data_IF_094505134897
#
_entry.id   IF_094505134897
#
_cell.length_a   1.000
_cell.length_b   1.000
_cell.length_c   1.000
_cell.angle_alpha   90.00
_cell.angle_beta   90.00
_cell.angle_gamma   90.00
#
_symmetry.space_group_name_H-M   'P 1'
#
loop_
_entity.id
_entity.type
_entity.pdbx_description
1 polymer ?
#
# COMPACT_ATOMS: atom_id res chain seq x y z
N UNK A 1 -20.37 11.59 1.27
CA UNK A 1 -20.28 12.53 0.68
C UNK A 1 -20.78 11.60 -0.71
N UNK A 2 -21.49 11.90 -1.57
CA UNK A 2 -21.61 11.13 -3.22
C UNK A 2 -21.38 12.34 -3.87
N UNK A 3 -20.12 12.63 -4.65
CA UNK A 3 -19.42 13.48 -5.92
C UNK A 3 -20.03 13.27 -7.01
N UNK A 4 -21.50 14.02 -7.27
CA UNK A 4 -22.58 13.97 -8.33
C UNK A 4 -22.02 14.53 -9.23
N UNK A 5 -20.95 15.27 -9.36
CA UNK A 5 -20.61 16.27 -10.61
C UNK A 5 -19.29 16.32 -11.16
N UNK A 6 -19.67 14.65 -11.92
CA UNK A 6 -18.47 14.86 -12.92
C UNK A 6 -18.40 15.31 -14.05
N UNK A 7 -17.78 16.71 -14.42
CA UNK A 7 -17.47 17.17 -15.56
C UNK A 7 -16.80 16.21 -16.84
N UNK A 8 -17.28 15.81 -17.72
CA UNK A 8 -16.98 15.69 -19.35
C UNK A 8 -15.98 16.23 -19.71
N UNK A 9 -14.81 16.10 -19.15
CA UNK A 9 -13.79 17.29 -19.71
C UNK A 9 -12.91 16.30 -21.08
N UNK A 10 -12.13 17.02 -21.73
CA UNK A 10 -11.75 16.06 -22.85
C UNK A 10 -10.52 15.31 -22.35
N UNK A 11 -10.69 14.33 -22.77
CA UNK A 11 -9.83 13.32 -22.08
C UNK A 11 -8.12 12.99 -22.09
N UNK A 12 -7.55 13.93 -21.48
CA UNK A 12 -6.14 14.18 -21.42
C UNK A 12 -5.46 13.14 -21.55
N UNK A 13 -4.11 12.86 -22.07
CA UNK A 13 -3.29 12.05 -21.96
C UNK A 13 -2.36 12.25 -21.21
N UNK A 14 -2.17 11.41 -19.60
CA UNK A 14 -1.00 12.00 -18.47
C UNK A 14 -0.08 11.32 -19.53
N UNK A 15 1.35 11.92 -19.25
CA UNK A 15 2.87 12.30 -19.92
C UNK A 15 3.66 12.11 -18.74
N UNK A 16 5.04 11.56 -18.90
CA UNK A 16 6.03 11.70 -17.73
C UNK A 16 5.68 12.77 -16.93
N UNK A 17 5.77 13.53 -17.31
CA UNK A 17 5.76 15.27 -16.90
C UNK A 17 4.69 15.52 -16.06
N UNK A 18 3.33 14.77 -15.98
CA UNK A 18 2.49 14.71 -14.65
C UNK A 18 2.78 14.02 -13.48
N UNK A 19 3.80 12.98 -13.50
CA UNK A 19 4.03 12.39 -12.59
C UNK A 19 4.79 12.55 -11.69
N UNK A 20 4.69 13.11 -10.14
CA UNK A 20 5.57 13.26 -9.67
C UNK A 20 6.46 11.87 -9.15
N UNK A 21 7.63 11.98 -9.23
CA UNK A 21 8.57 11.23 -9.29
C UNK A 21 9.84 11.48 -7.80
N UNK A 22 9.47 10.57 -6.87
CA UNK A 22 9.91 10.56 -5.51
C UNK A 22 10.64 9.20 -5.28
N UNK A 23 12.00 9.47 -4.71
CA UNK A 23 13.05 8.80 -4.15
C UNK A 23 13.42 8.82 -2.78
N UNK A 24 14.46 8.15 -2.53
CA UNK A 24 14.87 8.38 -1.00
C UNK A 24 15.68 9.72 -1.03
N UNK A 25 15.99 10.43 -1.51
CA UNK A 25 16.84 11.63 -1.35
C UNK A 25 15.59 13.23 -0.94
N UNK A 26 14.61 13.48 -1.93
CA UNK A 26 13.69 13.51 -2.48
C UNK A 26 11.84 13.52 -1.52
N UNK A 27 11.80 12.65 -0.52
CA UNK A 27 10.74 11.97 -0.42
C UNK A 27 9.95 13.41 1.14
N UNK A 28 11.34 13.41 1.40
CA UNK A 28 10.70 14.76 2.75
C UNK A 28 10.61 15.77 2.35
N UNK A 29 11.11 16.38 1.35
CA UNK A 29 10.61 17.53 0.48
C UNK A 29 9.51 18.24 -0.19
N UNK A 30 8.91 16.52 -1.13
CA UNK A 30 8.55 16.74 -2.16
C UNK A 30 7.00 15.91 -1.92
N UNK A 31 6.85 15.29 -0.82
CA UNK A 31 5.63 14.37 -0.77
C UNK A 31 5.06 15.20 0.89
N UNK A 32 4.33 16.61 0.53
CA UNK A 32 4.04 17.23 1.00
C UNK A 32 2.09 17.14 1.10
N UNK A 33 1.30 17.62 1.50
CA UNK A 33 -0.28 17.87 1.69
C UNK A 33 -0.50 18.10 0.04
N UNK A 34 0.18 19.04 -0.66
CA UNK A 34 -0.45 18.84 -2.27
C UNK A 34 0.09 18.11 -3.11
N UNK A 35 1.00 16.84 -2.72
CA UNK A 35 1.24 15.75 -3.37
C UNK A 35 -0.05 14.99 -3.26
N UNK A 36 -1.03 14.88 -2.37
CA UNK A 36 -1.97 13.96 -1.73
C UNK A 36 -3.23 14.19 -3.08
N UNK A 37 -3.31 12.98 -3.07
CA UNK A 37 -4.47 12.12 -4.58
C UNK A 37 -3.73 12.78 -5.89
N UNK A 38 -2.09 13.17 -6.19
CA UNK A 38 -1.85 12.92 -7.43
C UNK A 38 -0.84 11.58 -7.85
N UNK A 39 -0.85 11.21 -8.81
CA UNK A 39 -0.08 10.33 -9.05
C UNK A 39 1.44 10.45 -8.99
N UNK A 40 1.78 9.20 -8.22
CA UNK A 40 3.42 9.82 -7.96
C UNK A 40 4.04 8.13 -8.20
N UNK A 41 5.31 8.33 -8.80
CA UNK A 41 6.71 7.25 -9.06
C UNK A 41 7.11 7.69 -7.82
N UNK A 42 7.20 6.25 -6.78
CA UNK A 42 8.33 5.86 -5.96
C UNK A 42 9.29 4.71 -6.51
N UNK A 43 10.21 5.53 -6.49
CA UNK A 43 11.46 4.90 -6.95
C UNK A 43 12.59 4.58 -5.86
N UNK A 44 12.70 3.23 -6.10
CA UNK A 44 14.01 2.36 -5.01
C UNK A 44 13.25 1.94 -4.05
N UNK A 45 11.81 1.69 -3.70
CA UNK A 45 11.16 1.52 -2.61
C UNK A 45 11.97 0.20 -2.30
N UNK A 46 11.71 -0.30 -1.00
CA UNK A 46 12.45 -1.83 -0.39
C UNK A 46 10.72 -2.15 0.23
N UNK A 47 10.51 -3.13 -0.47
CA UNK A 47 9.74 -4.82 0.51
C UNK A 47 9.49 -4.55 1.52
N UNK A 48 8.95 -4.43 2.64
CA UNK A 48 9.51 -5.02 3.68
C UNK A 48 8.42 -5.77 4.54
N UNK A 49 9.08 -7.41 4.71
CA UNK A 49 8.48 -8.43 5.37
C UNK A 49 8.51 -8.48 6.97
N UNK A 50 7.13 -7.49 7.44
CA UNK A 50 6.46 -7.89 8.61
C UNK A 50 7.28 -7.36 9.88
N UNK A 51 8.37 -6.34 9.56
CA UNK A 51 8.89 -5.62 11.14
C UNK A 51 8.65 -4.23 10.66
N UNK A 52 8.56 -3.62 11.69
CA UNK A 52 8.97 -1.88 12.03
C UNK A 52 9.65 -2.03 13.06
N UNK A 53 10.15 -1.08 12.93
CA UNK A 53 11.32 -0.13 14.14
C UNK A 53 11.36 -1.35 15.30
N UNK A 54 11.66 -2.50 15.34
CA UNK A 54 12.01 -3.21 16.48
C UNK A 54 10.66 -3.64 16.82
N UNK A 55 9.42 -2.90 16.33
CA UNK A 55 8.78 -3.12 17.00
C UNK A 55 8.06 -3.81 15.20
N UNK A 56 8.03 -4.34 14.53
CA UNK A 56 6.76 -4.80 13.37
C UNK A 56 5.65 -4.33 12.83
N UNK A 57 6.09 -3.96 11.24
CA UNK A 57 5.17 -3.52 10.78
C UNK A 57 4.07 -5.00 10.36
N UNK A 58 3.33 -5.10 10.93
CA UNK A 58 2.34 -6.40 10.66
C UNK A 58 1.94 -6.32 9.50
N UNK A 59 2.16 -7.20 8.48
CA UNK A 59 1.02 -6.54 7.28
C UNK A 59 -0.35 -7.94 8.02
N UNK A 60 -0.89 -6.92 7.80
CA UNK A 60 -2.24 -7.27 8.52
C UNK A 60 -3.11 -7.65 7.31
N UNK A 61 -4.07 -9.41 7.85
CA UNK A 61 -5.01 -10.23 7.41
C UNK A 61 -6.02 -9.51 7.98
N UNK A 62 -7.02 -8.73 8.50
CA UNK A 62 -8.30 -8.60 9.01
C UNK A 62 -9.26 -9.79 8.88
N UNK A 63 -9.02 -10.55 9.32
CA UNK A 63 -10.30 -11.76 9.32
C UNK A 63 -11.56 -11.50 10.12
N UNK A 64 -12.77 -11.78 9.35
CA UNK A 64 -13.89 -11.91 10.20
C UNK A 64 -14.08 -13.25 10.69
N UNK A 65 -13.77 -13.57 11.88
CA UNK A 65 -14.28 -14.82 12.59
C UNK A 65 -15.97 -15.00 12.18
N UNK A 66 -16.12 -16.48 12.52
CA UNK A 66 -17.68 -16.61 12.59
C UNK A 66 -18.71 -16.81 13.47
N UNK A 67 -17.96 -15.88 14.63
CA UNK A 67 -18.50 -15.26 15.65
C UNK A 67 -18.93 -13.60 15.49
N UNK A 68 -18.49 -13.33 13.88
CA UNK A 68 -18.73 -11.59 13.89
C UNK A 68 -17.45 -10.85 14.30
N UNK A 69 -16.13 -11.54 15.54
CA UNK A 69 -15.30 -10.53 15.49
C UNK A 69 -13.78 -10.48 14.38
N UNK A 70 -13.88 -9.14 14.25
CA UNK A 70 -12.64 -8.84 13.62
C UNK A 70 -11.43 -8.94 14.24
N UNK A 71 -10.04 -9.51 14.03
CA UNK A 71 -9.00 -9.48 14.36
C UNK A 71 -8.21 -9.54 13.43
N UNK A 72 -6.99 -8.67 13.51
CA UNK A 72 -5.71 -8.03 13.05
C UNK A 72 -4.97 -9.33 12.78
N UNK A 73 -4.84 -11.02 12.08
CA UNK A 73 -3.99 -11.62 11.95
C UNK A 73 -2.47 -11.20 11.11
N UNK A 74 -1.13 -11.10 12.18
CA UNK A 74 -0.28 -11.14 11.27
C UNK A 74 -0.02 -12.03 10.29
N UNK A 75 0.07 -11.78 8.93
CA UNK A 75 -0.01 -12.11 7.43
C UNK A 75 1.12 -12.91 7.30
N UNK A 76 2.38 -12.82 7.91
CA UNK A 76 3.67 -13.33 7.76
C UNK A 76 3.15 -14.75 8.28
N UNK A 77 2.75 -14.35 10.16
CA UNK A 77 2.53 -15.81 10.81
C UNK A 77 1.42 -16.52 9.91
N UNK A 78 1.01 -16.24 9.82
CA UNK A 78 -0.84 -17.08 8.87
C UNK A 78 0.29 -18.14 7.79
N UNK A 79 0.97 -17.17 6.81
CA UNK A 79 1.33 -17.67 5.57
C UNK A 79 2.55 -19.16 5.83
N UNK A 80 3.30 -18.78 7.37
CA UNK A 80 4.15 -19.27 7.68
C UNK A 80 3.82 -20.54 7.95
N UNK A 81 2.26 -20.50 9.17
CA UNK A 81 1.98 -21.46 9.90
C UNK A 81 1.26 -22.64 8.52
N UNK A 82 0.37 -22.08 7.67
CA UNK A 82 -0.16 -22.73 6.39
C UNK A 82 0.97 -22.99 4.74
N UNK A 83 2.31 -22.62 5.29
CA UNK A 83 3.17 -22.99 4.51
C UNK A 83 2.32 -21.94 2.64
N UNK A 84 2.10 -21.00 2.34
CA UNK A 84 1.80 -20.37 1.58
C UNK A 84 2.56 -19.12 1.92
N UNK A 85 2.72 -18.74 0.21
CA UNK A 85 3.32 -17.57 -0.03
C UNK A 85 2.29 -16.28 0.21
N UNK A 86 3.18 -15.02 0.93
CA UNK A 86 2.03 -13.87 1.24
C UNK A 86 1.49 -12.98 -0.41
N UNK A 87 0.71 -12.38 -0.71
CA UNK A 87 -0.18 -11.78 -1.68
C UNK A 87 -0.36 -10.82 -1.48
N UNK A 88 -0.75 -9.72 -2.67
CA UNK A 88 -1.18 -8.14 -2.48
C UNK A 88 -2.46 -7.99 -1.23
N UNK A 89 -3.30 -9.37 -1.31
CA UNK A 89 -4.33 -9.70 -1.03
C UNK A 89 -4.87 -10.66 -1.00
N UNK A 90 -5.36 -11.33 -0.13
CA UNK A 90 -5.82 -12.64 0.09
C UNK A 90 -7.39 -13.08 0.05
N UNK A 91 -7.71 -14.51 0.06
CA UNK A 91 -9.28 -14.96 0.00
C UNK A 91 -8.79 -16.16 1.19
N UNK A 92 -9.84 -16.00 1.86
CA UNK A 92 -10.39 -17.13 3.07
C UNK A 92 -11.71 -17.19 3.25
N UNK A 93 -11.85 -18.37 3.67
CA UNK A 93 -12.95 -19.37 3.61
C UNK A 93 -14.30 -18.62 2.67
N UNK A 94 -13.96 -18.92 1.59
CA UNK A 94 -14.56 -18.15 0.29
C UNK A 94 -14.79 -16.43 0.63
N UNK A 95 -14.59 -15.46 1.34
CA UNK A 95 -14.35 -14.41 1.39
C UNK A 95 -13.25 -13.60 0.78
N UNK A 96 -12.95 -12.69 0.29
CA UNK A 96 -11.74 -11.57 0.16
C UNK A 96 -11.58 -10.47 0.91
N UNK A 97 -10.65 -10.56 1.43
CA UNK A 97 -9.89 -9.20 2.37
C UNK A 97 -9.04 -8.58 1.68
N UNK A 98 -8.80 -7.48 2.34
CA UNK A 98 -7.80 -6.58 1.73
C UNK A 98 -6.27 -7.02 2.76
N UNK A 99 -5.33 -6.60 1.74
CA UNK A 99 -3.79 -6.51 2.02
C UNK A 99 -3.24 -4.95 2.51
N UNK A 100 -2.26 -5.27 3.01
CA UNK A 100 -1.46 -4.23 3.76
C UNK A 100 -0.08 -4.69 3.36
N UNK A 101 0.59 -3.91 2.59
CA UNK A 101 1.94 -4.36 2.36
C UNK A 101 3.12 -3.07 2.43
N UNK A 102 3.97 -3.14 3.41
CA UNK A 102 4.97 -2.06 3.95
C UNK A 102 6.04 -2.08 2.48
N UNK A 103 6.44 -0.66 2.43
CA UNK A 103 7.29 -0.44 1.15
C UNK A 103 8.41 0.97 2.57
N UNK A 104 9.00 0.65 2.05
CA UNK A 104 10.15 1.93 2.50
C UNK A 104 11.50 2.27 1.81
N UNK A 105 11.91 3.40 2.03
CA UNK A 105 13.08 3.83 1.75
C UNK A 105 14.18 3.53 3.17
N UNK A 106 15.27 2.68 2.36
CA UNK A 106 16.39 2.95 3.81
C UNK A 106 16.52 3.91 4.38
N UNK A 107 16.46 4.79 4.38
CA UNK A 107 16.92 5.93 5.23
C UNK A 107 15.93 6.28 5.88
N UNK A 108 14.31 5.73 6.02
CA UNK A 108 13.12 5.82 6.33
C UNK A 108 13.00 6.00 8.04
N UNK A 109 12.34 7.00 8.49
CA UNK A 109 12.34 7.32 9.95
C UNK A 109 10.57 6.56 10.35
N UNK A 110 10.58 6.83 12.00
CA UNK A 110 9.19 6.34 12.21
C UNK A 110 8.00 7.82 11.90
N UNK A 111 8.72 9.23 11.10
CA UNK A 111 7.62 9.69 10.76
C UNK A 111 7.71 9.81 9.43
N UNK A 112 8.63 9.25 8.67
CA UNK A 112 8.65 9.32 7.01
C UNK A 112 9.29 8.26 6.30
N UNK A 113 9.10 8.15 5.26
CA UNK A 113 9.56 7.37 4.30
C UNK A 113 8.95 5.96 4.25
N UNK A 114 7.78 5.86 4.80
CA UNK A 114 7.15 4.48 5.07
C UNK A 114 6.01 4.80 4.43
N UNK A 115 5.41 3.48 3.75
CA UNK A 115 4.16 3.56 3.14
C UNK A 115 3.44 2.09 3.47
N UNK A 116 2.16 2.41 2.74
CA UNK A 116 1.50 0.91 2.80
C UNK A 116 0.49 1.01 2.02
N UNK A 117 0.91 -0.32 0.89
CA UNK A 117 0.08 -0.49 -0.34
C UNK A 117 -0.70 -1.31 -0.08
N UNK A 118 -2.26 -0.40 -0.08
CA UNK A 118 -3.73 -1.23 0.40
C UNK A 118 -4.25 -1.83 -1.24
N UNK A 119 -4.40 -2.95 -1.07
CA UNK A 119 -4.98 -3.52 -1.82
C UNK A 119 -6.34 -4.45 -2.01
N UNK A 120 -6.97 -4.60 -2.42
CA UNK A 120 -8.41 -4.80 -2.25
C UNK A 120 -8.25 -6.67 -2.72
N UNK A 121 -8.75 -7.46 -1.71
CA UNK A 121 -9.21 -8.72 -1.96
C UNK A 121 -9.81 -8.78 -3.72
N UNK A 122 -10.77 -7.67 -4.17
CA UNK A 122 -11.42 -7.71 -5.42
C UNK A 122 -10.71 -7.01 -6.51
N UNK A 123 -9.26 -6.87 -6.26
CA UNK A 123 -8.20 -6.38 -7.02
C UNK A 123 -7.78 -7.85 -8.55
N UNK A 124 -8.03 -7.72 -9.49
CA UNK A 124 -7.85 -8.76 -10.56
C UNK A 124 -5.96 -9.58 -10.07
N UNK A 125 -4.93 -8.72 -9.22
CA UNK A 125 -3.71 -8.87 -8.95
C UNK A 125 -3.65 -9.74 -7.33
N UNK A 126 -4.82 -9.36 -6.45
CA UNK A 126 -4.71 -9.48 -5.04
C UNK A 126 -4.02 -10.95 -4.80
N UNK A 127 -4.25 -11.58 -5.77
CA UNK A 127 -3.54 -13.22 -5.22
C UNK A 127 -2.06 -13.27 -5.79
N UNK A 128 -1.54 -12.07 -6.05
CA UNK A 128 -0.08 -12.33 -6.85
C UNK A 128 0.91 -12.59 -5.63
N UNK A 129 1.95 -12.85 -5.64
CA UNK A 129 2.93 -12.79 -4.94
C UNK A 129 3.48 -11.41 -4.02
N UNK A 130 3.89 -11.22 -3.24
CA UNK A 130 4.57 -10.34 -2.61
C UNK A 130 6.02 -10.15 -3.35
N UNK A 131 6.86 -9.17 -3.59
CA UNK A 131 8.05 -9.47 -3.77
C UNK A 131 8.71 -10.49 -2.54
N UNK A 132 9.87 -10.33 -2.46
CA UNK A 132 11.09 -11.15 -1.50
C UNK A 132 11.40 -10.23 -0.92
N UNK A 133 11.38 -10.44 0.72
CA UNK A 133 11.80 -9.33 1.85
C UNK A 133 12.92 -8.82 1.23
N UNK A 134 13.44 -7.32 1.28
CA UNK A 134 14.11 -6.70 1.18
C UNK A 134 14.39 -6.38 0.06
N UNK A 135 13.50 -7.12 -1.19
CA UNK A 135 13.31 -6.57 -2.46
C UNK A 135 13.02 -5.30 -3.05
N UNK A 136 14.34 -4.22 -3.67
CA UNK A 136 14.00 -2.82 -4.13
C UNK A 136 13.21 -3.23 -5.50
N UNK A 137 12.35 -2.01 -5.84
CA UNK A 137 11.64 -1.59 -7.04
C UNK A 137 10.70 -0.49 -7.12
N UNK A 138 9.73 -0.27 -7.65
CA UNK A 138 9.25 1.28 -7.85
C UNK A 138 7.68 0.84 -8.43
N UNK A 139 7.00 1.77 -7.34
CA UNK A 139 5.73 1.77 -7.40
C UNK A 139 5.10 2.87 -7.97
N UNK A 140 3.86 3.18 -8.75
CA UNK A 140 3.81 4.18 -9.47
C UNK A 140 2.27 4.29 -8.88
N UNK A 141 1.62 5.36 -8.10
CA UNK A 141 0.28 5.43 -7.29
C UNK A 141 -0.10 6.43 -6.84
N UNK A 142 -1.41 6.60 -6.59
CA UNK A 142 -2.23 7.64 -5.88
C UNK A 142 -1.52 7.55 -4.58
N UNK A 143 -0.73 8.62 -4.26
CA UNK A 143 -0.73 9.18 -2.50
C UNK A 143 -1.61 9.80 -1.91
N UNK A 144 -1.92 9.09 -0.91
CA UNK A 144 -3.16 9.52 -0.14
C UNK A 144 -2.82 9.24 1.15
N UNK A 145 -3.51 9.62 2.25
CA UNK A 145 -3.83 9.32 3.60
C UNK A 145 -4.71 8.73 4.53
N UNK A 146 -4.34 8.31 5.32
CA UNK A 146 -5.41 7.52 6.12
C UNK A 146 -5.70 7.58 7.37
N UNK A 147 -6.32 8.36 8.34
CA UNK A 147 -6.91 7.64 9.42
C UNK A 147 -8.19 7.23 9.52
N UNK A 148 -8.01 6.07 10.74
CA UNK A 148 -9.38 5.60 11.46
C UNK A 148 -10.21 6.39 12.13
N UNK A 149 -9.90 7.50 12.92
CA UNK A 149 -10.32 8.65 13.27
C UNK A 149 -10.23 9.78 13.09
N UNK A 150 -11.08 10.96 13.57
CA UNK A 150 -10.57 12.63 13.48
C UNK A 150 -9.33 12.46 14.54
N UNK A 151 -8.18 13.19 14.63
CA UNK A 151 -6.85 13.80 15.34
C UNK A 151 -6.35 11.60 15.66
N UNK A 152 -6.61 10.80 14.75
CA UNK A 152 -6.18 9.64 14.91
C UNK A 152 -4.78 9.56 14.47
N UNK A 153 -3.92 8.60 14.34
CA UNK A 153 -2.43 8.87 13.32
C UNK A 153 -2.76 8.44 12.44
N UNK A 154 -2.07 9.07 11.70
CA UNK A 154 -2.14 9.37 10.15
C UNK A 154 -1.38 8.07 9.25
N UNK A 155 -1.56 7.25 8.55
CA UNK A 155 -1.15 6.48 7.89
C UNK A 155 -1.29 7.22 6.28
N UNK A 156 0.36 7.14 5.81
CA UNK A 156 0.29 7.71 3.95
C UNK A 156 0.12 5.73 3.41
N UNK A 157 -0.85 5.75 2.27
CA UNK A 157 -1.52 5.05 1.81
C UNK A 157 -0.80 4.87 0.36
N UNK A 158 -0.55 4.09 -0.83
CA UNK A 158 -0.34 3.82 -2.09
C UNK A 158 -1.85 3.13 -2.67
N UNK A 159 -2.06 3.84 -3.97
CA UNK A 159 -3.25 3.39 -4.40
C UNK A 159 -2.95 2.50 -5.99
N UNK A 160 -2.70 1.44 -6.06
CA UNK A 160 -2.09 1.13 -7.48
C UNK A 160 -3.78 0.39 -8.44
N UNK A 161 -3.76 0.53 -9.40
CA UNK A 161 -4.67 -0.21 -10.27
C UNK A 161 -4.38 -1.18 -10.89
N UNK A 162 -3.26 -1.67 -11.21
CA UNK A 162 -2.58 -2.69 -11.79
C UNK A 162 -1.21 -3.32 -11.55
N UNK A 163 -1.00 -4.25 -11.53
CA UNK A 163 0.65 -5.16 -11.75
C UNK A 163 1.67 -4.48 -12.63
N UNK A 164 1.01 -3.59 -13.69
CA UNK A 164 1.97 -2.88 -14.73
C UNK A 164 2.57 -1.66 -13.54
N UNK A 165 1.94 -1.40 -12.43
CA UNK A 165 2.06 0.25 -11.94
C UNK A 165 3.47 -0.53 -10.42
N UNK A 166 3.78 -1.69 -10.86
CA UNK A 166 4.48 -2.04 -9.44
C UNK A 166 5.61 -2.81 -9.94
N UNK A 167 7.12 -2.56 -9.96
CA UNK A 167 8.03 -2.88 -10.80
C UNK A 167 9.10 -3.48 -9.57
N UNK A 168 9.18 -4.95 -9.17
CA UNK A 168 10.09 -5.28 -8.27
C UNK A 168 10.86 -6.87 -8.84
#
# INVERSE_FOLDING_TARGET
MCIRDRFKGELGSLTEDDILVINENNYKTELNDDALGRLVRFEGLTYKEGTYDGDKYPQYLETTYPNGSTTAVYENKYYAEEGLTPTYAYSYGGNRYYGSSWFAYDNATSTGGNYILRVSGYSNFALQPLPADGAKGNITAIYTKYSSKSGGYIKYQLLVNSMNDIDF
#
